data_IF_752604969470
#
_entry.id   IF_752604969470
#
_cell.length_a   1.000
_cell.length_b   1.000
_cell.length_c   1.000
_cell.angle_alpha   90.00
_cell.angle_beta   90.00
_cell.angle_gamma   90.00
#
_symmetry.space_group_name_H-M   'P 1'
#
loop_
_entity.id
_entity.type
_entity.pdbx_description
1 polymer ?
#
# COMPACT_ATOMS: atom_id res chain seq x y z
N UNK A 1 10.89 -18.74 18.82
CA UNK A 1 9.32 -17.90 19.22
C UNK A 1 8.94 -17.65 17.40
N UNK A 2 7.51 -18.03 17.45
CA UNK A 2 6.85 -17.87 16.35
C UNK A 2 6.38 -16.50 15.99
N UNK A 3 6.61 -15.55 14.80
CA UNK A 3 6.03 -13.83 15.29
C UNK A 3 4.46 -13.99 14.88
N UNK A 4 3.92 -13.29 15.40
CA UNK A 4 2.42 -13.15 15.20
C UNK A 4 2.06 -11.60 14.79
N UNK A 5 1.08 -11.57 13.77
CA UNK A 5 0.62 -10.51 13.09
C UNK A 5 -0.65 -10.42 13.21
N UNK A 6 -1.42 -9.09 12.93
CA UNK A 6 -2.55 -9.00 13.13
C UNK A 6 -2.70 -8.35 11.29
N UNK A 7 -4.07 -9.16 10.85
CA UNK A 7 -4.68 -9.38 9.61
C UNK A 7 -4.96 -8.29 9.17
N UNK A 8 -4.03 -7.15 8.49
CA UNK A 8 -4.88 -5.79 8.00
C UNK A 8 -6.20 -5.62 7.60
N UNK A 9 -6.87 -6.69 7.20
CA UNK A 9 -8.43 -6.58 7.18
C UNK A 9 -9.39 -6.33 8.66
N UNK A 10 -9.16 -7.66 8.81
CA UNK A 10 -9.80 -7.77 10.26
C UNK A 10 -9.46 -8.04 11.44
N UNK A 11 -8.19 -7.89 11.85
CA UNK A 11 -7.29 -7.89 12.97
C UNK A 11 -7.44 -8.91 13.79
N UNK A 12 -7.30 -10.34 13.09
CA UNK A 12 -7.23 -11.09 13.74
C UNK A 12 -6.02 -11.71 13.35
N UNK A 13 -5.25 -12.46 14.77
CA UNK A 13 -3.81 -12.97 15.01
C UNK A 13 -3.35 -14.16 14.12
N UNK A 14 -2.54 -13.55 12.95
CA UNK A 14 -1.92 -14.63 12.22
C UNK A 14 -0.74 -15.09 12.74
N UNK A 15 -0.65 -16.39 12.36
CA UNK A 15 1.10 -16.65 13.03
C UNK A 15 1.86 -17.13 11.65
N UNK A 16 3.06 -16.56 11.63
CA UNK A 16 4.18 -16.59 10.74
C UNK A 16 4.84 -17.70 10.57
N UNK A 17 4.23 -18.76 10.04
CA UNK A 17 4.28 -20.05 9.47
C UNK A 17 4.33 -20.47 8.48
N UNK A 18 4.51 -21.42 7.45
CA UNK A 18 4.57 -21.81 6.12
C UNK A 18 3.08 -22.25 5.88
N UNK A 19 2.29 -23.30 6.89
CA UNK A 19 0.85 -23.49 6.53
C UNK A 19 0.12 -22.36 6.18
N UNK A 20 0.32 -21.22 7.47
CA UNK A 20 -0.43 -19.93 6.96
C UNK A 20 -0.47 -19.09 5.70
N UNK A 21 -1.29 -19.63 4.46
CA UNK A 21 -1.04 -19.68 3.31
C UNK A 21 -0.78 -18.06 2.46
N UNK A 22 -2.20 -17.34 3.32
CA UNK A 22 -2.42 -16.33 3.00
C UNK A 22 -1.43 -14.95 3.80
N UNK A 23 -0.91 -15.09 4.69
CA UNK A 23 0.20 -14.08 5.86
C UNK A 23 0.03 -12.89 4.55
N UNK A 24 -0.03 -11.49 4.96
CA UNK A 24 -0.26 -11.59 6.49
C UNK A 24 -1.64 -11.74 6.43
N UNK A 25 -2.46 -11.98 5.84
CA UNK A 25 -4.36 -12.18 5.99
C UNK A 25 -4.63 -13.08 6.47
N UNK A 26 -5.67 -13.58 6.93
CA UNK A 26 -5.99 -14.75 7.73
C UNK A 26 -6.73 -15.66 7.06
N UNK A 27 -7.24 -15.20 5.67
CA UNK A 27 -7.97 -16.26 4.88
C UNK A 27 -7.70 -15.35 3.54
N UNK A 28 -8.00 -16.15 2.29
CA UNK A 28 -7.87 -15.70 1.04
C UNK A 28 -8.96 -14.67 1.13
N UNK A 29 -10.46 -14.84 1.55
CA UNK A 29 -11.50 -13.75 1.36
C UNK A 29 -10.71 -12.26 1.93
N UNK A 30 -9.95 -12.17 3.06
CA UNK A 30 -9.25 -11.01 3.38
C UNK A 30 -8.29 -10.53 3.21
N UNK A 31 -7.68 -11.24 1.98
CA UNK A 31 -6.78 -10.62 1.06
C UNK A 31 -7.23 -10.29 -0.28
N UNK A 32 -8.50 -10.89 -0.81
CA UNK A 32 -8.99 -10.18 -1.91
C UNK A 32 -9.81 -8.86 -1.44
N UNK A 33 -10.41 -8.83 0.02
CA UNK A 33 -10.67 -7.25 -0.12
C UNK A 33 -9.83 -6.36 0.21
N UNK A 34 -8.83 -6.28 0.62
CA UNK A 34 -7.86 -5.98 0.66
C UNK A 34 -7.43 -5.49 -0.98
N UNK A 35 -6.93 -6.37 -1.28
CA UNK A 35 -6.91 -5.88 -2.93
C UNK A 35 -7.99 -4.91 -3.65
N UNK A 36 -9.04 -5.28 -3.49
CA UNK A 36 -10.79 -4.51 -4.03
C UNK A 36 -10.49 -3.19 -3.44
N UNK A 37 -10.03 -3.06 -2.09
CA UNK A 37 -9.60 -1.89 -1.31
C UNK A 37 -8.76 -0.50 -2.27
N UNK A 38 -8.05 -1.37 -2.76
CA UNK A 38 -6.85 -0.46 -3.46
C UNK A 38 -7.27 -0.86 -4.98
N UNK A 39 -8.04 -1.60 -5.61
CA UNK A 39 -8.48 -1.35 -6.62
C UNK A 39 -9.83 -0.49 -6.99
N UNK A 40 -10.60 0.00 -6.09
CA UNK A 40 -11.45 1.41 -5.52
C UNK A 40 -10.98 2.01 -5.27
N UNK A 41 -9.65 2.45 -4.94
CA UNK A 41 -8.78 3.93 -5.01
C UNK A 41 -9.19 4.08 -3.01
N UNK A 42 -9.97 3.43 -2.49
CA UNK A 42 -9.90 3.32 -1.15
C UNK A 42 -8.68 3.84 -0.48
N UNK A 43 -7.99 2.95 -0.87
CA UNK A 43 -6.49 2.95 -0.31
C UNK A 43 -5.93 4.86 -1.13
N UNK A 44 -4.72 5.66 -0.69
CA UNK A 44 -3.99 6.14 -1.37
C UNK A 44 -2.25 6.21 -0.81
N UNK A 45 -1.59 6.80 -1.74
CA UNK A 45 -0.34 6.85 -0.80
C UNK A 45 -0.16 8.11 -1.19
N UNK A 46 -0.48 8.92 -0.30
CA UNK A 46 -0.47 9.90 0.10
C UNK A 46 1.43 10.19 -0.56
N UNK A 47 0.90 11.81 -1.14
CA UNK A 47 1.79 12.75 -1.87
C UNK A 47 2.06 13.58 -1.09
N UNK A 48 3.22 13.69 -0.48
CA UNK A 48 4.07 14.53 -0.23
C UNK A 48 5.10 14.96 -0.97
N UNK A 49 5.00 16.17 -0.76
CA UNK A 49 5.62 17.07 -1.84
C UNK A 49 6.84 16.89 -2.09
N UNK A 50 7.18 16.12 -2.93
CA UNK A 50 8.45 15.96 -3.72
C UNK A 50 8.45 16.69 -4.83
N UNK A 51 9.27 17.78 -4.71
CA UNK A 51 9.98 18.85 -5.57
C UNK A 51 9.61 18.25 -7.30
N UNK A 52 8.66 19.08 -7.55
CA UNK A 52 8.69 19.61 -8.55
C UNK A 52 9.82 20.17 -8.97
N UNK A 53 10.83 19.66 -10.32
CA UNK A 53 11.92 20.59 -10.46
C UNK A 53 10.92 22.09 -11.06
N UNK A 54 11.95 23.32 -10.80
CA UNK A 54 11.36 24.27 -11.16
C UNK A 54 10.75 24.55 -12.67
N UNK A 55 10.00 24.61 -13.16
CA UNK A 55 9.97 24.67 -14.77
C UNK A 55 10.64 26.08 -15.27
N UNK A 56 11.89 25.06 -15.62
CA UNK A 56 12.45 26.21 -16.58
C UNK A 56 12.04 27.11 -17.38
N UNK A 57 11.81 29.02 -17.00
CA UNK A 57 11.11 29.47 -17.54
C UNK A 57 11.08 30.00 -19.07
N UNK A 58 10.56 29.40 -19.91
CA UNK A 58 10.60 29.75 -21.00
C UNK A 58 10.11 31.17 -21.64
N UNK A 59 11.09 31.97 -21.28
CA UNK A 59 9.99 33.94 -21.06
C UNK A 59 12.17 34.05 -21.94
N UNK A 60 11.69 34.42 -23.48
CA UNK A 60 12.13 35.58 -24.13
C UNK A 60 13.91 36.17 -24.40
N UNK A 61 14.17 35.48 -24.89
CA UNK A 61 15.66 36.88 -25.35
C UNK A 61 15.62 36.32 -27.02
N UNK A 62 15.96 37.02 -27.53
CA UNK A 62 16.22 38.20 -28.53
C UNK A 62 17.43 38.53 -28.38
N UNK A 63 18.17 37.61 -28.88
CA UNK A 63 19.01 38.54 -30.13
C UNK A 63 19.45 37.46 -31.65
#
# INVERSE_FOLDING_TARGET
MTTIVKCPTCEKDVRWVPESRFRPFCSDRCKQIDLGAWATEKYKIGGGQQDTPPDEDSHSGLN
#
